data_IF_593788018538
#
_entry.id   IF_593788018538
#
_cell.length_a   1.000
_cell.length_b   1.000
_cell.length_c   1.000
_cell.angle_alpha   90.00
_cell.angle_beta   90.00
_cell.angle_gamma   90.00
#
_symmetry.space_group_name_H-M   'P 1'
#
loop_
_entity.id
_entity.type
_entity.pdbx_description
1 polymer ?
#
# COMPACT_ATOMS: atom_id res chain seq x y z
N UNK A 1 -46.22 52.23 -10.61
CA UNK A 1 -44.71 51.12 -11.24
C UNK A 1 -43.99 50.62 -9.94
N UNK A 2 -44.40 49.10 -10.11
CA UNK A 2 -43.99 48.23 -9.47
C UNK A 2 -42.09 47.53 -9.94
N UNK A 3 -41.22 47.58 -9.00
CA UNK A 3 -39.96 46.86 -9.49
C UNK A 3 -40.20 45.30 -8.88
N UNK A 4 -39.97 44.57 -9.99
CA UNK A 4 -40.02 42.93 -9.19
C UNK A 4 -38.52 42.69 -9.03
N UNK A 5 -39.29 41.65 -7.70
CA UNK A 5 -38.01 40.58 -6.82
C UNK A 5 -37.12 40.01 -8.02
N UNK A 6 -35.23 40.28 -8.20
CA UNK A 6 -34.60 39.42 -8.14
C UNK A 6 -34.53 38.45 -7.01
N UNK A 7 -35.00 37.08 -7.05
CA UNK A 7 -34.05 35.71 -6.13
C UNK A 7 -33.05 35.45 -7.02
N UNK A 8 -31.74 35.78 -6.16
CA UNK A 8 -30.55 35.75 -6.32
C UNK A 8 -30.59 34.30 -6.32
N UNK A 9 -30.60 33.10 -6.82
CA UNK A 9 -30.33 31.95 -6.18
C UNK A 9 -29.01 31.52 -6.25
N UNK A 10 -28.02 31.86 -4.96
CA UNK A 10 -26.77 31.73 -4.87
C UNK A 10 -26.68 29.81 -4.69
N UNK A 11 -26.50 29.27 -5.86
CA UNK A 11 -26.57 27.51 -5.66
C UNK A 11 -25.19 27.55 -5.25
N UNK A 12 -24.83 27.38 -4.13
CA UNK A 12 -23.38 27.27 -3.11
C UNK A 12 -23.35 25.58 -3.68
N UNK A 13 -22.43 25.36 -4.79
CA UNK A 13 -22.23 24.29 -4.74
C UNK A 13 -21.47 23.99 -3.87
N UNK A 14 -21.24 23.01 -2.68
CA UNK A 14 -20.67 22.39 -1.59
C UNK A 14 -20.35 21.13 -2.87
N UNK A 15 -19.05 21.66 -3.21
CA UNK A 15 -18.36 20.68 -3.90
C UNK A 15 -17.24 20.39 -2.92
N UNK A 16 -18.03 19.26 -1.80
CA UNK A 16 -17.07 18.08 -1.18
C UNK A 16 -16.31 17.07 -2.23
N UNK A 17 -14.99 18.19 -2.04
CA UNK A 17 -13.84 17.18 -2.10
C UNK A 17 -13.20 16.50 -1.43
N UNK A 18 -13.80 15.44 -1.66
CA UNK A 18 -13.41 14.06 -1.17
C UNK A 18 -11.71 14.07 -1.68
N UNK A 19 -10.67 14.52 -0.46
CA UNK A 19 -9.21 14.39 -0.71
C UNK A 19 -9.42 12.92 -0.62
N UNK A 20 -9.74 12.07 -1.21
CA UNK A 20 -9.00 10.43 -1.53
C UNK A 20 -7.60 10.67 -0.96
N UNK A 21 -7.25 10.57 0.22
CA UNK A 21 -6.10 10.81 0.50
C UNK A 21 -5.75 8.80 0.63
N UNK A 22 -4.75 8.52 0.21
CA UNK A 22 -4.53 7.18 0.24
C UNK A 22 -3.45 7.24 1.65
N UNK A 23 -4.46 6.82 2.62
CA UNK A 23 -4.06 6.59 3.97
C UNK A 23 -4.26 5.13 5.02
N UNK A 24 -3.56 4.61 5.51
CA UNK A 24 -3.78 3.72 5.64
C UNK A 24 -4.96 3.42 6.92
N UNK A 25 -5.69 2.32 6.52
CA UNK A 25 -6.97 1.93 7.49
C UNK A 25 -6.20 1.24 9.02
N UNK A 26 -7.03 1.56 10.18
CA UNK A 26 -6.63 1.60 11.28
C UNK A 26 -5.75 -0.05 11.32
N UNK A 27 -5.10 -0.42 11.87
CA UNK A 27 -4.43 -1.57 12.58
C UNK A 27 -5.00 -2.15 12.73
N UNK A 28 -5.25 -3.76 12.57
CA UNK A 28 -5.44 -4.57 12.78
C UNK A 28 -4.72 -5.72 13.23
N UNK A 29 -5.22 -6.34 14.60
CA UNK A 29 -3.83 -7.41 14.77
C UNK A 29 -4.66 -8.82 14.44
N UNK A 30 -3.47 -9.41 14.27
CA UNK A 30 -3.62 -10.28 13.65
C UNK A 30 -3.67 -11.51 15.36
N UNK A 31 -5.04 -12.38 15.18
CA UNK A 31 -5.59 -13.12 16.15
C UNK A 31 -4.00 -14.45 16.52
N UNK A 32 -3.24 -14.31 15.50
CA UNK A 32 -1.96 -15.17 15.69
C UNK A 32 -1.21 -14.82 14.96
N UNK A 33 0.22 -14.63 15.21
CA UNK A 33 1.32 -14.01 14.89
C UNK A 33 1.72 -14.80 14.13
N UNK A 34 2.15 -14.66 12.36
CA UNK A 34 2.55 -15.22 11.60
C UNK A 34 4.16 -15.37 11.20
N UNK A 35 4.85 -15.89 11.64
CA UNK A 35 6.10 -16.29 10.99
C UNK A 35 6.54 -16.61 9.71
N UNK A 36 6.97 -15.69 8.99
CA UNK A 36 7.37 -16.12 7.54
C UNK A 36 9.00 -15.30 7.41
N UNK A 37 9.58 -15.24 6.25
CA UNK A 37 10.83 -15.06 5.58
C UNK A 37 10.26 -14.06 4.79
N UNK A 38 11.06 -12.74 5.38
CA UNK A 38 10.54 -11.56 4.38
C UNK A 38 11.75 -11.52 3.00
N UNK A 39 11.37 -11.27 1.50
CA UNK A 39 12.29 -11.95 0.39
C UNK A 39 13.04 -10.73 0.78
N UNK A 40 14.39 -11.18 -0.11
CA UNK A 40 14.75 -10.71 -0.70
C UNK A 40 14.97 -9.23 -0.97
N UNK A 41 15.64 -8.25 -1.04
CA UNK A 41 15.56 -7.07 -1.96
C UNK A 41 14.04 -6.40 -1.40
N UNK A 42 13.35 -6.74 -0.31
CA UNK A 42 12.00 -6.59 0.24
C UNK A 42 12.49 -4.80 0.52
N UNK A 43 11.14 -3.79 0.12
CA UNK A 43 12.03 -2.52 0.99
C UNK A 43 10.55 -2.43 2.27
N UNK A 44 11.17 -1.94 3.63
CA UNK A 44 10.53 -2.61 4.98
C UNK A 44 10.37 -0.61 5.11
N UNK A 45 9.31 0.14 5.42
CA UNK A 45 9.26 1.23 6.35
C UNK A 45 8.51 1.08 7.47
N UNK A 46 9.07 2.67 8.44
CA UNK A 46 8.11 2.76 9.52
C UNK A 46 7.03 3.07 9.20
N UNK A 47 6.21 3.44 7.35
CA UNK A 47 5.17 3.80 7.37
C UNK A 47 4.63 3.22 5.96
N UNK A 48 3.39 2.87 5.88
CA UNK A 48 2.66 1.96 4.79
C UNK A 48 2.54 2.64 3.95
N UNK A 49 2.39 4.19 4.09
CA UNK A 49 1.98 4.91 2.71
C UNK A 49 3.15 5.28 2.05
N UNK A 50 4.25 5.19 3.25
CA UNK A 50 5.95 5.34 1.83
C UNK A 50 5.77 3.92 1.05
N UNK A 51 5.54 3.09 1.37
CA UNK A 51 5.61 1.69 0.69
C UNK A 51 4.52 1.90 -0.71
N UNK A 52 3.26 2.44 0.00
CA UNK A 52 2.34 2.96 -1.26
C UNK A 52 2.87 3.68 -2.15
N UNK A 53 3.11 4.75 -1.71
CA UNK A 53 3.96 5.39 -2.72
C UNK A 53 5.38 5.22 -3.58
N UNK A 54 6.07 3.83 -2.89
CA UNK A 54 7.12 3.19 -4.22
C UNK A 54 6.81 2.41 -5.06
N UNK A 55 5.35 1.46 -4.42
CA UNK A 55 4.46 0.13 -5.51
C UNK A 55 3.93 1.20 -6.55
N UNK A 56 2.93 2.28 -6.14
CA UNK A 56 2.73 2.35 -6.75
C UNK A 56 3.10 3.12 -8.21
N UNK A 57 4.29 4.22 -8.05
CA UNK A 57 4.93 4.51 -8.77
C UNK A 57 5.52 3.89 -9.45
N UNK A 58 5.92 2.90 -8.83
CA UNK A 58 7.14 2.00 -9.64
C UNK A 58 6.08 0.94 -10.68
N UNK A 59 5.03 0.75 -10.54
CA UNK A 59 4.00 0.20 -11.36
C UNK A 59 3.40 0.87 -12.49
N UNK A 60 3.74 2.53 -12.18
CA UNK A 60 3.43 3.53 -13.35
C UNK A 60 4.66 3.68 -14.15
N UNK A 61 6.10 3.21 -14.24
CA UNK A 61 7.11 3.37 -14.04
C UNK A 61 6.98 2.17 -15.37
N UNK A 62 6.54 1.16 -14.89
CA UNK A 62 6.54 -0.31 -15.56
C UNK A 62 5.73 -0.49 -16.02
N UNK A 63 3.98 0.09 -16.51
CA UNK A 63 3.38 0.13 -17.66
C UNK A 63 4.17 1.52 -18.73
N UNK A 64 4.96 2.24 -18.21
CA UNK A 64 5.05 3.37 -19.32
C UNK A 64 6.68 2.74 -20.20
N UNK A 65 7.36 2.39 -19.08
CA UNK A 65 8.56 2.15 -19.34
C UNK A 65 9.56 0.51 -19.48
N UNK A 66 8.73 -0.11 -18.75
CA UNK A 66 8.69 -1.44 -18.71
C UNK A 66 9.69 -1.72 -17.43
N UNK A 67 10.28 -3.10 -17.60
CA UNK A 67 11.14 -3.60 -16.57
C UNK A 67 12.34 -2.92 -16.04
N UNK A 68 12.72 -2.22 -17.23
CA UNK A 68 14.03 -1.69 -16.56
C UNK A 68 13.69 0.10 -15.62
N UNK A 69 12.33 0.40 -16.52
CA UNK A 69 12.12 1.79 -15.80
C UNK A 69 11.02 1.05 -14.30
N UNK A 70 10.87 0.45 -14.37
CA UNK A 70 10.15 -0.21 -12.86
C UNK A 70 11.53 -0.14 -12.02
N UNK A 71 12.67 -0.72 -12.14
CA UNK A 71 13.37 -1.05 -11.29
C UNK A 71 14.60 -0.21 -11.41
N UNK A 72 14.83 0.37 -12.11
CA UNK A 72 15.47 2.39 -11.85
C UNK A 72 14.43 3.06 -11.11
N UNK A 73 13.32 3.12 -11.30
CA UNK A 73 12.59 3.66 -10.33
C UNK A 73 12.27 3.31 -8.63
N UNK A 74 12.20 2.36 -8.92
CA UNK A 74 11.77 1.69 -7.76
C UNK A 74 13.43 1.49 -6.52
N UNK A 75 14.49 1.32 -7.32
CA UNK A 75 16.26 1.33 -6.43
C UNK A 75 16.39 3.01 -6.02
N UNK A 76 15.79 4.03 -7.00
CA UNK A 76 15.87 5.35 -6.40
C UNK A 76 14.67 6.13 -5.79
N UNK A 77 14.01 5.35 -5.49
CA UNK A 77 12.66 5.69 -4.69
C UNK A 77 13.43 5.05 -3.29
N UNK A 78 14.07 3.93 -3.24
CA UNK A 78 14.51 3.17 -1.92
C UNK A 78 15.51 3.77 -1.39
N UNK A 79 16.30 4.53 -1.98
CA UNK A 79 17.18 4.98 -1.91
C UNK A 79 16.92 6.49 -1.07
N UNK A 80 16.18 7.63 -1.73
CA UNK A 80 15.68 8.30 -1.32
C UNK A 80 14.48 8.27 -0.01
N UNK A 81 14.13 7.40 0.32
CA UNK A 81 13.64 6.95 1.93
C UNK A 81 14.27 6.71 2.82
N UNK A 82 15.60 5.59 2.43
CA UNK A 82 17.03 5.41 2.98
C UNK A 82 17.37 6.44 3.61
N UNK A 83 17.68 7.73 2.91
CA UNK A 83 18.54 8.60 3.28
C UNK A 83 17.72 9.50 4.18
N UNK A 84 16.73 9.12 4.29
CA UNK A 84 15.86 9.78 5.21
C UNK A 84 14.94 9.08 6.44
N UNK A 85 15.75 7.80 6.76
CA UNK A 85 15.26 6.84 7.75
C UNK A 85 14.42 6.25 7.78
N UNK A 86 13.37 6.66 6.55
CA UNK A 86 11.82 6.18 6.62
C UNK A 86 11.88 4.85 5.89
N UNK A 87 12.71 4.20 5.32
CA UNK A 87 12.66 3.09 4.97
C UNK A 87 14.21 2.45 4.54
N UNK A 88 14.48 1.00 4.76
CA UNK A 88 15.42 0.34 4.50
C UNK A 88 15.07 -0.75 3.39
N UNK A 89 16.01 -1.01 2.51
CA UNK A 89 16.11 -2.13 1.59
C UNK A 89 16.71 -3.26 2.22
N UNK A 90 16.15 -4.26 2.58
CA UNK A 90 16.00 -5.56 3.17
C UNK A 90 16.93 -6.37 2.05
N UNK A 91 18.44 -6.23 1.69
CA UNK A 91 19.09 -7.06 0.27
C UNK A 91 19.00 -8.69 1.14
N UNK A 92 18.64 -9.32 2.32
CA UNK A 92 18.97 -10.61 2.76
C UNK A 92 17.64 -10.99 2.91
N UNK A 93 17.33 -11.73 3.19
CA UNK A 93 16.17 -12.92 3.60
C UNK A 93 16.41 -12.98 5.16
N UNK A 94 15.51 -12.79 6.09
CA UNK A 94 15.16 -12.43 7.03
C UNK A 94 13.82 -13.23 8.27
N UNK A 95 13.72 -13.89 8.77
CA UNK A 95 12.77 -14.41 9.70
C UNK A 95 11.67 -13.55 10.53
N UNK A 96 10.58 -13.17 10.04
CA UNK A 96 9.81 -12.01 10.54
C UNK A 96 8.63 -12.68 11.21
N UNK A 97 8.26 -12.23 11.90
CA UNK A 97 7.05 -11.99 13.06
C UNK A 97 5.82 -11.05 12.54
N UNK A 98 4.86 -11.35 11.77
CA UNK A 98 4.22 -10.66 11.60
C UNK A 98 3.29 -10.96 12.65
N UNK A 99 2.61 -9.51 12.81
CA UNK A 99 1.61 -9.02 14.54
C UNK A 99 0.42 -8.45 14.18
N UNK A 100 0.32 -7.94 13.06
CA UNK A 100 -0.64 -7.34 12.70
C UNK A 100 -0.78 -6.87 11.05
N UNK A 101 -1.92 -6.21 10.52
CA UNK A 101 -1.98 -5.43 9.43
C UNK A 101 -2.08 -3.94 8.89
N UNK A 102 -2.78 -3.57 7.93
CA UNK A 102 -3.24 -2.44 7.28
C UNK A 102 -3.58 -2.74 5.70
N UNK A 103 -4.30 -1.98 5.61
CA UNK A 103 -4.41 -1.98 4.30
C UNK A 103 -5.06 -0.06 3.34
N UNK A 104 -4.09 -0.13 2.02
CA UNK A 104 -4.25 1.08 1.69
C UNK A 104 -5.35 0.72 0.62
N UNK A 105 -6.60 1.60 0.48
CA UNK A 105 -6.94 1.79 -0.67
C UNK A 105 -6.46 2.89 -2.01
N UNK A 106 -6.05 2.27 -3.00
CA UNK A 106 -5.79 2.90 -3.97
C UNK A 106 -6.93 2.93 -5.43
N UNK A 107 -8.16 4.24 -5.53
CA UNK A 107 -9.34 4.39 -5.95
C UNK A 107 -8.91 4.31 -7.60
N UNK A 108 -8.26 3.64 -8.15
CA UNK A 108 -7.64 3.28 -9.71
C UNK A 108 -7.62 1.43 -9.48
N UNK A 109 -7.39 0.93 -8.55
CA UNK A 109 -7.88 -0.54 -8.44
C UNK A 109 -8.29 -1.02 -7.92
N UNK A 110 -9.36 -2.45 -8.14
CA UNK A 110 -10.19 -3.12 -7.35
C UNK A 110 -10.19 -3.46 -6.21
N UNK A 111 -9.20 -3.85 -5.68
CA UNK A 111 -8.64 -4.37 -4.11
C UNK A 111 -7.66 -3.50 -3.60
N UNK A 112 -7.88 -3.25 -2.40
CA UNK A 112 -6.94 -2.38 -1.57
C UNK A 112 -5.48 -3.47 -1.48
N UNK A 113 -4.25 -2.42 -1.07
CA UNK A 113 -3.27 -3.26 -0.98
C UNK A 113 -2.89 -3.70 0.41
N UNK A 114 -2.47 -4.76 0.98
CA UNK A 114 -2.19 -5.09 2.26
C UNK A 114 -0.72 -5.16 2.83
N UNK A 115 -0.51 -4.61 3.60
CA UNK A 115 0.83 -4.50 4.41
C UNK A 115 0.83 -5.12 6.00
N UNK A 116 1.66 -6.08 5.84
CA UNK A 116 2.17 -6.86 7.26
C UNK A 116 3.37 -5.96 8.04
N UNK A 117 2.71 -6.14 9.71
CA UNK A 117 3.38 -5.18 10.20
C UNK A 117 4.28 -6.12 11.25
N UNK A 118 5.40 -5.97 11.74
CA UNK A 118 6.82 -6.42 12.09
C UNK A 118 7.63 -5.90 12.90
N UNK A 119 8.29 -6.49 13.80
CA UNK A 119 9.12 -5.51 14.94
C UNK A 119 10.85 -5.93 14.05
N UNK A 120 11.60 -5.32 14.15
CA UNK A 120 13.09 -5.59 13.54
C UNK A 120 13.38 -5.84 14.60
N UNK A 121 14.76 -6.84 14.88
CA UNK A 121 15.37 -7.63 15.94
C UNK A 121 16.44 -6.18 16.72
N UNK A 122 16.04 -6.19 17.51
CA UNK A 122 17.14 -4.83 18.44
C UNK A 122 16.61 -3.36 18.01
N UNK A 123 15.46 -3.51 17.51
CA UNK A 123 14.91 -2.39 17.74
C UNK A 123 13.18 -2.20 18.06
N UNK A 124 12.58 -1.10 19.18
CA UNK A 124 11.29 -1.08 19.24
C UNK A 124 10.46 -0.69 17.93
N UNK A 125 11.03 -0.13 17.47
CA UNK A 125 10.67 0.07 15.81
C UNK A 125 9.73 -0.66 15.41
N UNK A 126 8.28 -1.02 15.14
CA UNK A 126 7.50 -1.39 13.85
C UNK A 126 7.76 -0.90 12.75
N UNK A 127 7.59 -1.97 11.75
CA UNK A 127 8.28 -1.47 10.12
C UNK A 127 6.96 -2.30 9.41
N UNK A 128 6.97 -1.46 8.37
CA UNK A 128 6.05 -2.72 7.26
C UNK A 128 6.28 -3.27 6.13
N UNK A 129 6.22 -4.29 4.89
CA UNK A 129 6.07 -4.61 4.01
C UNK A 129 5.04 -5.36 3.01
N UNK A 130 4.96 -4.89 2.04
CA UNK A 130 3.97 -5.53 0.75
C UNK A 130 3.78 -6.89 1.81
N UNK A 131 2.35 -6.91 1.42
CA UNK A 131 1.51 -8.69 1.64
C UNK A 131 2.55 -9.48 0.53
N UNK A 132 2.45 -9.47 -0.47
CA UNK A 132 3.72 -9.63 -1.98
C UNK A 132 5.40 -10.31 -1.22
N UNK A 133 5.60 -9.81 -0.13
CA UNK A 133 7.08 -9.81 0.09
C UNK A 133 6.95 -10.74 1.69
N UNK A 134 5.63 -11.22 1.98
CA UNK A 134 5.68 -12.02 2.98
C UNK A 134 5.03 -13.32 3.00
N UNK A 135 5.65 -14.41 2.26
CA UNK A 135 5.04 -15.34 1.92
C UNK A 135 3.87 -16.14 3.11
N UNK A 136 4.42 -16.79 3.78
CA UNK A 136 3.37 -17.36 4.45
C UNK A 136 2.61 -16.33 5.17
N UNK A 137 2.65 -15.01 5.17
CA UNK A 137 1.39 -14.03 5.65
C UNK A 137 0.48 -13.78 4.36
N UNK A 138 1.16 -13.97 3.01
CA UNK A 138 -0.56 -14.15 1.77
C UNK A 138 -0.76 -14.98 1.77
N UNK A 139 -0.19 -16.50 2.08
CA UNK A 139 -0.98 -17.50 1.71
C UNK A 139 -2.02 -17.74 2.98
N UNK A 140 -1.80 -16.82 4.08
CA UNK A 140 -2.78 -17.25 5.17
C UNK A 140 -3.89 -15.70 5.02
N UNK A 141 -3.57 -14.88 4.25
CA UNK A 141 -4.71 -13.79 3.86
C UNK A 141 -5.17 -14.22 2.99
N UNK A 142 -4.78 -15.64 1.84
CA UNK A 142 -5.95 -15.67 0.56
C UNK A 142 -6.22 -17.06 1.34
N UNK A 143 -6.23 -17.49 2.31
CA UNK A 143 -6.95 -18.65 2.59
C UNK A 143 -8.39 -18.05 4.14
N UNK A 144 -7.70 -16.81 5.04
CA UNK A 144 -8.99 -16.49 5.20
C UNK A 144 -9.90 -15.40 4.47
N UNK A 145 -9.56 -15.04 3.26
CA UNK A 145 -9.96 -14.19 2.30
C UNK A 145 -10.15 -12.96 2.38
N UNK A 146 -8.92 -12.52 3.13
CA UNK A 146 -8.34 -11.01 3.15
C UNK A 146 -8.20 -10.46 2.17
N UNK A 147 -7.11 -11.11 1.43
CA UNK A 147 -6.81 -10.93 -0.38
C UNK A 147 -7.44 -11.71 -1.14
N UNK A 148 -7.83 -11.68 -2.34
CA UNK A 148 -8.17 -12.19 -3.15
C UNK A 148 -7.10 -13.25 -4.33
N UNK A 149 -7.30 -14.33 -4.80
CA UNK A 149 -6.23 -14.44 -5.93
C UNK A 149 -6.59 -13.72 -6.73
N UNK A 150 -4.65 -13.45 -7.53
CA UNK A 150 -5.00 -12.60 -8.92
C UNK A 150 -5.66 -13.93 -10.18
N UNK A 151 -5.81 -14.78 -9.88
CA UNK A 151 -5.65 -16.28 -10.43
C UNK A 151 -7.32 -16.34 -11.16
N UNK A 152 -8.00 -15.53 -10.07
CA UNK A 152 -9.65 -15.28 -10.68
C UNK A 152 -9.94 -14.39 -10.90
N UNK A 153 -9.30 -13.66 -11.76
CA UNK A 153 -9.98 -12.07 -12.57
C UNK A 153 -9.88 -12.73 -14.03
N UNK A 154 -9.37 -14.12 -14.07
CA UNK A 154 -9.09 -14.60 -15.82
C UNK A 154 -10.01 -15.28 -16.54
N UNK A 155 -11.50 -15.36 -15.79
CA UNK A 155 -12.64 -15.74 -16.24
C UNK A 155 -13.78 -14.82 -16.29
N UNK A 156 -13.86 -13.64 -17.06
CA UNK A 156 -14.70 -13.15 -17.67
C UNK A 156 -15.02 -13.47 -19.13
N UNK A 157 -15.90 -14.27 -19.87
CA UNK A 157 -16.18 -14.39 -21.43
C UNK A 157 -16.45 -13.02 -21.82
N UNK A 158 -15.83 -12.22 -22.62
CA UNK A 158 -16.11 -11.56 -23.79
C UNK A 158 -17.81 -12.07 -24.48
#
# INVERSE_FOLDING_TARGET
MRRPLSAGIGLLITLSLVQVQARAAPVETLPKPIRTSLKTDSIVCSHPESLFLIYEASSIAMAGGGSDAFKAYFAAAGNVFEARSECLVQSQSIEVTVEGYTTINNPLKPEPVVYGRFGIEGSDNKVWATIGNLPAFEKDALRSGLVKSSAQIADTPR
#
